data_IF_177539758977
#
_entry.id   IF_177539758977
#
_cell.length_a   1.000
_cell.length_b   1.000
_cell.length_c   1.000
_cell.angle_alpha   90.00
_cell.angle_beta   90.00
_cell.angle_gamma   90.00
#
_symmetry.space_group_name_H-M   'P 1'
#
loop_
_entity.id
_entity.type
_entity.pdbx_description
1 polymer ?
#
# COMPACT_ATOMS: atom_id res chain seq x y z
N UNK A 1 -28.57 -3.13 33.02
CA UNK A 1 -27.87 -3.26 31.34
C UNK A 1 -28.29 -1.62 30.61
N UNK A 2 -27.35 -0.92 30.50
CA UNK A 2 -26.94 0.20 29.56
C UNK A 2 -26.92 -0.05 28.21
N UNK A 3 -27.54 0.48 27.56
CA UNK A 3 -27.34 0.09 25.86
C UNK A 3 -26.59 1.30 25.45
N UNK A 4 -25.14 1.16 25.10
CA UNK A 4 -24.08 1.91 24.25
C UNK A 4 -24.81 2.34 23.30
N UNK A 5 -25.14 3.61 22.22
CA UNK A 5 -24.92 3.48 20.63
C UNK A 5 -23.34 3.86 20.54
N UNK A 6 -23.06 2.95 19.73
CA UNK A 6 -21.89 3.29 18.38
C UNK A 6 -22.16 4.23 17.83
N UNK A 7 -20.98 5.52 18.25
CA UNK A 7 -20.81 6.60 17.54
C UNK A 7 -19.52 6.22 16.72
N UNK A 8 -19.81 5.69 15.08
CA UNK A 8 -18.96 5.54 14.20
C UNK A 8 -18.18 7.09 14.26
N UNK A 9 -17.21 7.73 14.56
CA UNK A 9 -16.33 8.24 14.02
C UNK A 9 -15.77 7.98 12.26
N UNK A 10 -16.42 8.02 11.76
CA UNK A 10 -15.98 7.86 9.90
C UNK A 10 -15.24 9.62 10.02
N UNK A 11 -13.96 9.43 10.14
CA UNK A 11 -12.85 10.62 9.46
C UNK A 11 -12.56 10.44 8.09
N UNK A 12 -14.27 11.48 7.56
CA UNK A 12 -13.94 11.53 6.18
C UNK A 12 -12.98 12.77 5.94
N UNK A 13 -12.00 11.82 5.12
CA UNK A 13 -10.92 13.25 4.34
C UNK A 13 -12.02 14.05 3.28
N UNK A 14 -12.04 15.52 3.63
CA UNK A 14 -12.56 16.51 3.16
C UNK A 14 -11.76 16.26 1.70
N UNK A 15 -12.14 16.11 0.97
CA UNK A 15 -12.22 16.95 -0.60
C UNK A 15 -12.92 17.84 -1.23
N UNK A 16 -12.71 19.01 -1.02
CA UNK A 16 -13.51 19.80 -1.38
C UNK A 16 -13.64 20.08 -3.16
N UNK A 17 -14.09 18.91 -3.92
CA UNK A 17 -14.91 19.67 -5.28
C UNK A 17 -16.58 20.38 -5.50
N UNK A 18 -16.61 21.57 -5.68
CA UNK A 18 -17.56 22.86 -5.94
C UNK A 18 -18.06 22.32 -6.84
N UNK A 19 -19.18 21.85 -7.23
CA UNK A 19 -20.39 21.72 -8.40
C UNK A 19 -22.24 21.86 -7.75
N UNK A 20 -22.08 22.47 -9.06
CA UNK A 20 -23.21 23.53 -8.95
C UNK A 20 -25.23 22.53 -8.43
N UNK A 21 -25.39 23.41 -8.00
CA UNK A 21 -27.04 22.84 -8.13
C UNK A 21 -27.72 23.63 -9.00
N UNK A 22 -28.70 22.32 -9.72
CA UNK A 22 -29.56 22.30 -10.70
C UNK A 22 -30.55 21.50 -9.92
N UNK A 23 -31.62 22.57 -9.62
CA UNK A 23 -32.71 21.89 -9.25
C UNK A 23 -33.72 22.11 -10.62
N UNK A 24 -34.66 21.15 -10.98
CA UNK A 24 -35.94 20.81 -11.58
C UNK A 24 -37.14 20.23 -10.56
N UNK A 25 -37.51 21.09 -9.88
CA UNK A 25 -39.15 20.83 -9.95
C UNK A 25 -39.82 20.49 -11.17
N UNK A 26 -40.68 19.39 -10.89
CA UNK A 26 -41.49 19.29 -11.49
C UNK A 26 -43.29 18.32 -11.30
N UNK A 27 -43.69 18.44 -9.87
CA UNK A 27 -45.11 17.58 -9.92
C UNK A 27 -45.59 16.00 -10.32
N UNK A 28 -46.07 16.19 -9.00
CA UNK A 28 -46.97 14.98 -8.92
C UNK A 28 -48.09 14.45 -10.34
N UNK A 29 -48.30 13.43 -10.70
CA UNK A 29 -49.84 12.48 -10.37
C UNK A 29 -50.09 11.50 -10.62
N UNK A 30 -50.53 10.75 -10.21
CA UNK A 30 -51.28 9.57 -10.60
C UNK A 30 -50.98 8.21 -10.94
N UNK A 31 -51.27 7.35 -9.47
CA UNK A 31 -51.79 5.78 -9.92
C UNK A 31 -51.94 5.04 -11.05
N UNK A 32 -51.60 4.22 -10.86
CA UNK A 32 -52.39 2.84 -11.39
C UNK A 32 -52.60 2.64 -12.81
N UNK A 33 -51.47 1.82 -13.77
CA UNK A 33 -52.51 0.56 -14.12
C UNK A 33 -51.42 -0.76 -14.64
N UNK A 34 -51.86 -1.69 -14.11
CA UNK A 34 -50.98 -3.36 -14.63
C UNK A 34 -51.29 -3.85 -16.33
N UNK A 35 -50.95 -4.02 -17.35
CA UNK A 35 -50.38 -5.07 -17.99
C UNK A 35 -49.95 -5.07 -19.36
N UNK A 36 -49.11 -6.32 -18.97
CA UNK A 36 -48.83 -7.10 -20.20
C UNK A 36 -48.18 -6.41 -21.50
N UNK A 37 -47.41 -7.56 -21.80
CA UNK A 37 -46.71 -7.36 -23.42
C UNK A 37 -45.14 -7.03 -23.48
N UNK A 38 -44.19 -7.70 -23.80
CA UNK A 38 -43.76 -8.11 -24.24
C UNK A 38 -42.40 -8.94 -24.11
N UNK A 39 -42.55 -10.45 -23.87
CA UNK A 39 -40.96 -10.94 -24.47
C UNK A 39 -40.38 -10.54 -25.92
N UNK A 40 -38.97 -10.00 -25.94
CA UNK A 40 -38.68 -10.44 -27.74
C UNK A 40 -36.91 -10.10 -26.86
N UNK A 41 -36.21 -10.89 -27.26
CA UNK A 41 -34.90 -11.54 -27.98
C UNK A 41 -33.56 -10.00 -26.88
N UNK A 42 -32.86 -10.89 -26.31
CA UNK A 42 -31.51 -11.00 -26.56
C UNK A 42 -30.62 -12.19 -25.88
N UNK A 43 -30.37 -12.76 -26.36
CA UNK A 43 -29.11 -13.89 -26.33
C UNK A 43 -28.04 -13.08 -26.15
N UNK A 44 -27.67 -12.95 -25.20
CA UNK A 44 -26.00 -12.31 -25.31
C UNK A 44 -25.74 -11.92 -23.87
N UNK A 45 -25.51 -13.63 -23.03
CA UNK A 45 -25.25 -12.86 -21.74
C UNK A 45 -24.65 -14.22 -21.01
N UNK A 46 -24.12 -15.48 -21.94
CA UNK A 46 -23.14 -16.10 -21.78
C UNK A 46 -21.99 -16.03 -22.10
N UNK A 47 -21.03 -15.26 -21.27
CA UNK A 47 -19.17 -15.20 -21.60
C UNK A 47 -19.06 -14.01 -20.90
N UNK A 48 -19.49 -13.48 -19.20
CA UNK A 48 -18.56 -12.97 -18.49
C UNK A 48 -17.73 -14.04 -17.87
N UNK A 49 -16.40 -14.37 -18.39
CA UNK A 49 -15.58 -15.12 -17.91
C UNK A 49 -15.69 -14.57 -16.08
N UNK A 50 -15.43 -15.84 -15.63
CA UNK A 50 -15.50 -15.66 -14.09
C UNK A 50 -13.69 -15.30 -13.94
N UNK A 51 -13.66 -13.87 -13.97
CA UNK A 51 -12.09 -13.62 -13.50
C UNK A 51 -12.09 -13.43 -12.28
N UNK A 52 -11.55 -13.58 -11.10
CA UNK A 52 -10.92 -14.04 -9.78
C UNK A 52 -10.39 -12.75 -9.64
N UNK A 53 -11.30 -12.12 -8.35
CA UNK A 53 -10.41 -10.64 -8.21
C UNK A 53 -9.52 -11.16 -7.08
N UNK A 54 -8.53 -10.17 -7.17
CA UNK A 54 -7.11 -10.25 -6.20
C UNK A 54 -7.82 -10.25 -4.89
N UNK A 55 -8.94 -9.85 -4.20
CA UNK A 55 -9.33 -9.60 -2.61
C UNK A 55 -9.86 -11.41 -2.53
N UNK A 56 -10.75 -12.06 -3.32
CA UNK A 56 -11.09 -13.01 -3.21
C UNK A 56 -9.88 -14.49 -3.34
N UNK A 57 -9.21 -14.06 -3.43
CA UNK A 57 -7.75 -15.33 -2.75
C UNK A 57 -7.13 -14.64 -1.47
N UNK A 58 -7.84 -13.35 -0.64
CA UNK A 58 -7.36 -13.01 0.42
C UNK A 58 -8.52 -12.38 1.10
N UNK A 59 -9.60 -13.60 1.48
CA UNK A 59 -10.50 -12.83 1.78
C UNK A 59 -10.38 -12.29 3.22
N UNK A 60 -11.45 -11.45 3.87
CA UNK A 60 -11.38 -10.94 4.98
C UNK A 60 -11.66 -11.53 5.74
N UNK A 61 -10.95 -11.68 6.90
CA UNK A 61 -11.12 -12.66 7.87
C UNK A 61 -10.40 -14.57 7.82
N UNK A 62 -9.72 -14.86 6.81
CA UNK A 62 -9.12 -15.65 6.27
C UNK A 62 -7.68 -15.68 6.83
N UNK A 63 -7.27 -17.14 7.57
CA UNK A 63 -6.21 -17.38 8.18
C UNK A 63 -4.49 -18.65 6.99
N UNK A 64 -4.12 -17.76 6.19
CA UNK A 64 -3.25 -17.79 5.04
C UNK A 64 -2.22 -17.96 5.86
N UNK A 65 -1.97 -19.42 6.57
CA UNK A 65 -0.78 -20.19 7.37
C UNK A 65 0.25 -20.49 5.97
N UNK A 66 -0.41 -21.22 4.79
CA UNK A 66 1.27 -21.28 4.04
C UNK A 66 1.41 -20.38 3.36
N UNK A 67 3.00 -20.60 2.05
CA UNK A 67 3.35 -20.06 1.86
C UNK A 67 3.57 -20.38 -0.13
N UNK A 68 4.03 -19.26 -0.48
CA UNK A 68 3.70 -19.79 -2.27
C UNK A 68 4.46 -20.59 -2.60
N UNK A 69 5.61 -21.27 -1.60
CA UNK A 69 6.22 -22.84 -1.71
C UNK A 69 5.69 -23.91 -1.33
N UNK A 70 4.63 -23.77 -0.28
CA UNK A 70 3.99 -24.84 -0.59
C UNK A 70 2.92 -25.40 -1.60
N UNK A 71 2.43 -24.47 -2.44
CA UNK A 71 1.83 -24.33 -3.30
C UNK A 71 2.34 -25.35 -4.99
N UNK A 72 4.05 -25.55 -4.41
CA UNK A 72 4.55 -25.93 -5.88
C UNK A 72 3.79 -27.69 -5.54
N UNK A 73 3.84 -27.99 -4.31
CA UNK A 73 3.24 -29.63 -4.15
C UNK A 73 2.33 -29.14 -2.91
N UNK A 74 0.92 -28.86 -3.11
CA UNK A 74 0.18 -28.72 -2.12
C UNK A 74 -0.37 -30.07 -1.43
N UNK A 75 -0.25 -29.97 -0.47
CA UNK A 75 -0.06 -30.96 0.74
C UNK A 75 -1.99 -31.70 0.70
N UNK A 76 -2.89 -30.26 1.25
CA UNK A 76 -4.13 -30.42 1.32
C UNK A 76 -5.03 -29.70 0.35
N UNK A 77 -6.75 -29.91 0.79
CA UNK A 77 -7.54 -29.69 -0.35
C UNK A 77 -7.83 -28.10 -0.61
N UNK A 78 -6.95 -27.15 1.02
CA UNK A 78 -7.21 -25.85 0.78
C UNK A 78 -5.90 -25.13 0.27
N UNK A 79 -5.19 -25.69 0.04
CA UNK A 79 -3.71 -25.57 -0.51
C UNK A 79 -4.22 -25.88 -2.15
N UNK A 80 -4.35 -26.96 -2.48
CA UNK A 80 -5.29 -27.19 -3.93
C UNK A 80 -5.89 -26.36 -4.76
N UNK A 81 -6.94 -25.75 -4.08
CA UNK A 81 -8.14 -24.91 -4.23
C UNK A 81 -7.43 -23.30 -4.21
N UNK A 82 -6.44 -23.14 -3.48
CA UNK A 82 -5.71 -22.06 -3.32
C UNK A 82 -4.97 -21.80 -5.02
N UNK A 83 -4.21 -22.62 -5.10
CA UNK A 83 -3.16 -22.48 -6.14
C UNK A 83 -4.27 -22.39 -7.52
N UNK A 84 -5.24 -23.49 -7.43
CA UNK A 84 -6.63 -23.12 -9.09
C UNK A 84 -6.63 -21.95 -8.93
N UNK A 85 -6.82 -21.26 -7.85
CA UNK A 85 -7.53 -20.03 -7.80
C UNK A 85 -6.47 -18.63 -8.66
N UNK A 86 -5.60 -18.90 -7.36
CA UNK A 86 -4.16 -18.06 -8.08
C UNK A 86 -3.98 -18.37 -9.77
N UNK A 87 -4.14 -19.50 -10.21
CA UNK A 87 -3.77 -19.58 -11.36
C UNK A 87 -4.59 -19.08 -12.69
N UNK A 88 -6.05 -19.40 -11.74
CA UNK A 88 -7.08 -18.80 -12.81
C UNK A 88 -6.83 -16.50 -12.62
N UNK A 89 -6.42 -16.40 -11.81
CA UNK A 89 -6.37 -14.86 -11.78
C UNK A 89 -5.00 -14.61 -12.59
N UNK A 90 -3.99 -15.28 -12.04
CA UNK A 90 -2.54 -14.79 -12.94
C UNK A 90 -2.77 -14.53 -14.13
N UNK A 91 -3.69 -16.14 -14.68
CA UNK A 91 -4.08 -15.76 -16.10
C UNK A 91 -5.01 -15.08 -16.62
N UNK A 92 -5.74 -14.07 -15.75
CA UNK A 92 -6.71 -13.32 -16.34
C UNK A 92 -5.99 -11.63 -16.11
N UNK A 93 -5.00 -11.08 -15.72
CA UNK A 93 -4.68 -10.05 -15.84
C UNK A 93 -2.80 -10.04 -16.65
N UNK A 94 -3.12 -8.59 -17.67
CA UNK A 94 -1.56 -8.43 -17.89
C UNK A 94 -0.72 -8.13 -16.67
N UNK A 95 0.64 -8.37 -16.35
CA UNK A 95 1.33 -7.92 -15.50
C UNK A 95 1.33 -6.31 -15.44
N UNK A 96 1.00 -5.67 -16.18
CA UNK A 96 1.14 -3.87 -16.14
C UNK A 96 -0.08 -3.87 -15.75
N UNK A 97 -0.95 -4.47 -15.89
CA UNK A 97 -2.44 -4.12 -15.41
C UNK A 97 -2.28 -4.19 -14.28
N UNK A 98 -1.86 -4.50 -13.24
CA UNK A 98 -2.40 -4.85 -12.08
C UNK A 98 -1.96 -4.08 -10.89
N UNK A 99 -3.21 -3.20 -10.19
CA UNK A 99 -3.16 -2.26 -9.22
C UNK A 99 -2.34 -2.69 -7.96
N UNK A 100 -1.53 -1.91 -7.74
CA UNK A 100 -0.28 -1.74 -6.51
C UNK A 100 -0.96 -2.11 -4.99
N UNK A 101 -1.89 -1.15 -5.32
CA UNK A 101 -2.68 -0.72 -3.97
C UNK A 101 -3.85 -2.87 -3.62
N UNK A 102 -4.15 -3.61 -4.37
CA UNK A 102 -4.27 -4.26 -4.10
C UNK A 102 -3.25 -5.15 -3.00
N UNK A 103 -2.17 -5.11 -2.77
CA UNK A 103 -1.14 -5.56 -2.01
C UNK A 103 -1.16 -5.50 -0.17
N UNK A 104 -1.95 -4.16 -0.27
CA UNK A 104 -2.55 -3.98 1.40
C UNK A 104 -3.58 -4.83 1.64
N UNK A 105 -4.17 -5.94 0.94
CA UNK A 105 -4.89 -6.72 1.40
C UNK A 105 -3.95 -7.95 2.43
N UNK A 106 -2.64 -7.64 2.26
CA UNK A 106 -1.56 -8.48 2.58
C UNK A 106 -0.68 -8.11 3.33
N UNK A 107 -1.27 -7.06 4.27
CA UNK A 107 -0.70 -6.02 5.37
C UNK A 107 -1.32 -6.46 6.77
N UNK A 108 -1.09 -7.42 7.39
CA UNK A 108 -1.48 -7.50 8.77
C UNK A 108 -1.49 -6.95 9.73
N UNK A 109 -2.91 -6.30 10.37
CA UNK A 109 -3.15 -6.05 11.59
C UNK A 109 -3.35 -6.50 12.81
N UNK A 110 -2.02 -6.94 13.55
CA UNK A 110 -2.46 -7.84 14.61
C UNK A 110 -2.09 -7.21 16.21
N UNK A 111 -2.03 -5.57 15.84
CA UNK A 111 -2.44 -4.71 16.74
C UNK A 111 -3.38 -4.59 17.47
N UNK A 112 -4.38 -4.91 16.89
CA UNK A 112 -6.07 -4.71 17.12
C UNK A 112 -7.04 -5.80 17.68
N UNK A 113 -7.88 -6.39 18.36
CA UNK A 113 -8.26 -7.38 19.03
C UNK A 113 -9.31 -8.10 17.89
N UNK A 114 -9.81 -6.78 16.89
CA UNK A 114 -11.08 -7.79 16.16
C UNK A 114 -10.18 -7.95 14.50
N UNK A 115 -8.59 -7.58 14.30
CA UNK A 115 -8.37 -7.15 13.41
C UNK A 115 -7.82 -8.98 12.73
N UNK A 116 -8.37 -9.76 13.21
CA UNK A 116 -7.66 -11.16 13.24
C UNK A 116 -7.31 -12.04 12.08
N UNK A 117 -7.25 -11.38 10.72
CA UNK A 117 -6.75 -11.63 9.52
C UNK A 117 -5.52 -11.75 9.39
N UNK A 118 -4.71 -13.23 9.15
CA UNK A 118 -3.41 -13.21 8.44
C UNK A 118 -3.48 -13.45 7.52
N UNK A 119 -2.33 -13.38 6.82
CA UNK A 119 -1.79 -13.83 5.58
C UNK A 119 0.19 -14.06 6.15
N UNK A 120 0.41 -15.14 5.50
CA UNK A 120 1.95 -15.39 5.55
C UNK A 120 2.64 -14.04 4.79
N UNK A 121 3.72 -13.46 5.26
CA UNK A 121 4.01 -12.43 4.94
C UNK A 121 4.93 -12.97 3.04
N UNK A 122 5.38 -13.83 3.16
CA UNK A 122 5.62 -14.30 1.60
C UNK A 122 4.86 -13.79 0.44
N UNK A 123 3.46 -13.67 0.76
CA UNK A 123 2.72 -13.62 -0.24
C UNK A 123 3.07 -12.48 -0.74
N UNK A 124 3.85 -11.37 0.03
CA UNK A 124 3.63 -9.55 -0.42
C UNK A 124 4.85 -10.11 -0.79
N UNK A 125 5.89 -10.52 -0.80
CA UNK A 125 7.41 -10.84 -1.56
C UNK A 125 6.86 -11.61 -2.78
N UNK A 126 5.89 -12.55 -3.31
CA UNK A 126 5.83 -13.22 -4.57
C UNK A 126 5.00 -11.90 -5.09
N UNK A 127 3.93 -11.28 -4.68
CA UNK A 127 3.30 -10.41 -5.67
C UNK A 127 4.15 -9.00 -6.11
N UNK A 128 4.62 -8.57 -5.17
CA UNK A 128 5.74 -7.81 -5.62
C UNK A 128 6.53 -8.64 -7.03
N UNK A 129 7.48 -9.32 -6.79
CA UNK A 129 8.31 -9.83 -7.72
C UNK A 129 7.52 -10.16 -9.06
N UNK A 130 6.13 -11.18 -8.62
CA UNK A 130 5.51 -11.54 -10.03
C UNK A 130 4.84 -10.18 -10.63
N UNK A 131 4.63 -8.93 -10.16
CA UNK A 131 4.32 -7.59 -10.96
C UNK A 131 5.35 -6.71 -11.04
N UNK A 132 6.47 -6.69 -10.55
CA UNK A 132 7.52 -5.89 -11.16
C UNK A 132 7.04 -4.45 -9.98
N UNK A 133 6.71 -4.21 -8.93
CA UNK A 133 5.93 -3.57 -8.25
C UNK A 133 7.10 -2.70 -7.53
N UNK A 134 8.64 -2.59 -7.68
CA UNK A 134 9.26 -2.18 -6.65
C UNK A 134 9.26 -0.75 -6.94
N UNK A 135 8.43 -0.08 -7.67
CA UNK A 135 8.77 1.12 -7.94
C UNK A 135 6.81 2.08 -7.10
N UNK A 136 5.92 0.61 -6.51
CA UNK A 136 4.96 1.05 -6.29
C UNK A 136 4.57 0.88 -4.96
N UNK A 137 5.58 0.84 -4.09
CA UNK A 137 5.45 0.33 -2.76
C UNK A 137 5.65 1.42 -1.71
N UNK A 138 5.63 2.32 -1.88
CA UNK A 138 5.71 3.73 -0.70
C UNK A 138 4.36 3.62 0.06
N UNK A 139 2.38 3.36 -0.61
CA UNK A 139 1.81 3.18 -0.05
C UNK A 139 1.56 2.31 0.86
N UNK A 140 1.96 1.16 0.31
CA UNK A 140 2.73 -0.24 1.05
C UNK A 140 3.02 -0.18 2.33
N UNK A 141 4.29 0.64 1.84
CA UNK A 141 4.94 0.67 3.51
C UNK A 141 4.70 1.89 4.24
N UNK A 142 3.63 2.91 4.07
CA UNK A 142 2.49 3.73 4.94
C UNK A 142 1.72 2.76 5.47
N UNK A 143 0.95 1.94 5.10
CA UNK A 143 -0.17 0.52 5.46
C UNK A 143 0.49 -0.01 6.54
N UNK A 144 1.97 -0.72 6.16
CA UNK A 144 2.56 -1.57 6.46
C UNK A 144 3.51 -0.73 8.10
N UNK A 145 3.67 0.54 8.07
CA UNK A 145 4.08 1.28 9.75
C UNK A 145 2.66 1.40 10.41
N UNK A 146 1.72 1.66 9.41
CA UNK A 146 0.43 1.75 10.76
C UNK A 146 -0.09 1.16 11.16
N UNK A 147 -0.05 -0.25 10.26
CA UNK A 147 -0.39 -1.92 11.03
C UNK A 147 0.66 -2.31 11.76
N UNK A 148 1.48 -1.14 11.79
CA UNK A 148 2.99 -2.24 13.13
C UNK A 148 3.63 -4.02 12.40
N UNK A 149 3.36 -3.58 10.97
CA UNK A 149 3.43 -5.41 10.22
C UNK A 149 5.07 -5.04 9.61
N UNK A 150 5.97 -5.53 10.69
CA UNK A 150 7.47 -5.38 10.99
C UNK A 150 7.99 -6.49 9.56
N UNK A 151 7.01 -7.38 9.24
CA UNK A 151 7.57 -8.21 8.22
C UNK A 151 7.08 -7.49 6.70
N UNK A 152 6.42 -6.91 6.61
CA UNK A 152 5.91 -6.70 5.13
C UNK A 152 6.55 -5.27 5.53
N UNK A 153 7.08 -4.43 6.13
CA UNK A 153 8.40 -3.79 6.12
C UNK A 153 9.60 -3.97 6.07
N UNK A 154 9.80 -5.26 6.82
CA UNK A 154 11.34 -5.80 6.01
C UNK A 154 11.36 -6.29 4.70
N UNK A 155 10.54 -6.98 3.80
CA UNK A 155 10.06 -7.57 2.87
C UNK A 155 10.17 -6.27 1.34
N UNK A 156 9.27 -5.13 1.93
CA UNK A 156 9.10 -4.27 1.11
C UNK A 156 10.50 -3.29 0.98
N UNK A 157 11.67 -3.21 1.85
CA UNK A 157 12.96 -2.96 2.39
C UNK A 157 13.56 -3.68 1.21
N UNK A 158 13.56 -5.32 1.66
CA UNK A 158 14.31 -6.18 0.50
C UNK A 158 13.83 -6.63 -0.91
N UNK A 159 12.74 -5.45 -1.34
CA UNK A 159 12.35 -5.32 -2.84
C UNK A 159 13.22 -3.76 -3.05
N UNK A 160 14.10 -3.72 -2.78
CA UNK A 160 14.44 -2.54 -3.50
C UNK A 160 14.33 -0.94 -2.54
N UNK A 161 12.69 -1.41 -2.29
CA UNK A 161 12.65 0.15 -1.42
C UNK A 161 13.49 1.15 -0.62
N UNK A 162 13.59 2.31 -0.68
CA UNK A 162 14.43 3.16 -0.42
C UNK A 162 13.49 4.08 0.89
N UNK A 163 14.22 4.14 1.64
CA UNK A 163 13.58 4.44 2.75
C UNK A 163 13.71 5.98 2.98
N UNK A 164 12.54 6.89 3.07
CA UNK A 164 12.74 8.36 2.89
C UNK A 164 12.11 8.72 4.56
N UNK A 165 12.27 10.43 4.39
CA UNK A 165 11.81 11.35 5.40
C UNK A 165 10.39 11.24 5.98
N UNK A 166 9.51 10.72 4.74
CA UNK A 166 7.94 10.68 5.41
C UNK A 166 7.75 9.37 6.30
N UNK A 167 8.30 8.37 5.89
CA UNK A 167 8.55 7.28 6.50
C UNK A 167 8.85 7.05 8.58
N UNK A 168 9.83 7.75 8.39
CA UNK A 168 10.50 8.08 9.61
C UNK A 168 9.40 8.83 10.21
N UNK A 169 8.61 10.08 9.77
CA UNK A 169 7.86 10.54 10.53
C UNK A 169 6.10 10.31 10.79
N UNK A 170 6.27 9.35 10.14
CA UNK A 170 5.02 8.43 10.11
C UNK A 170 5.27 7.29 11.61
N UNK A 171 6.07 6.78 11.17
CA UNK A 171 6.40 5.50 12.42
C UNK A 171 6.92 6.55 14.16
N UNK A 172 7.38 7.53 13.79
CA UNK A 172 7.31 8.44 14.88
C UNK A 172 5.74 8.68 15.60
N UNK A 173 5.06 9.11 14.39
CA UNK A 173 3.51 9.93 14.80
C UNK A 173 2.63 8.47 15.18
N UNK A 174 3.33 6.75 14.70
CA UNK A 174 2.12 5.71 14.92
C UNK A 174 2.82 5.48 16.50
N UNK A 175 3.98 5.56 16.99
CA UNK A 175 4.14 5.73 18.30
C UNK A 175 3.98 6.29 19.14
N UNK A 176 3.56 7.56 19.07
CA UNK A 176 3.04 8.50 19.93
C UNK A 176 1.06 8.43 19.88
N UNK A 177 0.89 7.80 18.64
CA UNK A 177 -0.70 7.44 18.84
C UNK A 177 -0.83 5.80 19.54
N UNK A 178 -0.07 5.39 19.52
CA UNK A 178 0.31 3.89 20.79
C UNK A 178 0.22 4.43 21.70
N UNK A 179 0.66 5.20 22.71
CA UNK A 179 1.12 5.39 23.78
C UNK A 179 -0.47 6.06 24.18
N UNK A 180 -1.21 7.25 23.19
CA UNK A 180 -2.38 7.33 23.49
C UNK A 180 -3.55 6.11 23.19
N UNK A 181 -3.47 5.78 22.66
CA UNK A 181 -4.33 4.06 22.54
C UNK A 181 -4.14 3.15 23.70
N UNK A 182 -3.04 2.61 24.29
CA UNK A 182 -2.47 2.41 25.74
C UNK A 182 -2.96 2.97 27.11
N UNK A 183 -3.21 4.41 26.76
CA UNK A 183 -3.69 5.46 27.55
C UNK A 183 -4.97 5.00 28.00
N UNK A 184 -5.58 5.09 26.87
CA UNK A 184 -7.37 4.90 26.42
C UNK A 184 -7.75 3.94 26.62
N UNK A 185 -7.03 2.58 26.61
CA UNK A 185 -7.73 1.28 26.72
C UNK A 185 -7.64 1.31 28.64
N UNK A 186 -6.25 1.73 28.92
CA UNK A 186 -6.36 1.55 30.73
C UNK A 186 -7.35 2.40 31.44
N UNK A 187 -7.73 3.62 31.12
CA UNK A 187 -8.80 4.69 31.66
C UNK A 187 -10.20 4.05 31.04
N UNK A 188 -10.45 3.07 30.15
CA UNK A 188 -11.72 2.55 29.34
C UNK A 188 -12.00 1.54 29.98
N UNK A 189 -10.58 0.34 30.53
CA UNK A 189 -10.64 -0.70 30.66
C UNK A 189 -11.47 -1.39 29.55
N UNK A 190 -10.84 -1.10 28.37
CA UNK A 190 -10.85 -1.87 27.10
C UNK A 190 -9.36 -2.74 26.96
N UNK A 191 -9.58 -3.47 25.96
CA UNK A 191 -8.37 -4.39 25.44
C UNK A 191 -8.34 -3.92 24.07
N UNK A 192 -8.71 -3.04 22.84
CA UNK A 192 -8.56 -2.57 21.54
C UNK A 192 -7.52 -3.04 21.20
N UNK A 193 -6.14 -2.68 21.56
CA UNK A 193 -4.87 -2.40 21.31
C UNK A 193 -4.00 -3.49 21.92
N UNK A 194 -3.34 -4.01 21.30
CA UNK A 194 -2.58 -5.64 21.96
C UNK A 194 -1.24 -4.95 21.85
N UNK A 195 -0.87 -4.37 23.27
CA UNK A 195 0.48 -4.22 23.08
C UNK A 195 1.82 -4.99 22.70
N UNK A 196 1.46 -6.22 23.21
CA UNK A 196 2.61 -7.07 23.09
C UNK A 196 2.68 -8.00 21.76
N UNK A 197 2.13 -7.04 21.03
CA UNK A 197 1.75 -7.43 19.54
C UNK A 197 2.54 -6.27 18.46
N UNK A 198 2.38 -5.24 19.34
CA UNK A 198 3.24 -4.13 18.86
C UNK A 198 4.71 -4.69 18.05
N UNK A 199 5.03 -3.73 16.76
CA UNK A 199 6.41 -3.85 16.74
C UNK A 199 6.79 -2.64 16.30
N UNK A 200 6.14 -1.28 16.40
CA UNK A 200 6.47 -0.20 15.93
C UNK A 200 7.75 0.74 16.16
N UNK A 201 8.38 0.03 17.95
CA UNK A 201 9.72 0.31 17.91
C UNK A 201 11.02 -0.27 17.10
N UNK A 202 10.94 -1.68 16.63
CA UNK A 202 11.36 -2.79 15.72
C UNK A 202 11.36 -1.67 14.72
N UNK A 203 9.88 -1.70 14.03
CA UNK A 203 10.17 -0.58 12.92
C UNK A 203 11.12 0.72 12.70
N UNK A 204 11.15 1.73 13.91
CA UNK A 204 11.44 2.74 14.02
C UNK A 204 13.02 2.21 13.57
N UNK A 205 13.53 1.92 14.70
CA UNK A 205 15.38 1.23 14.25
C UNK A 205 15.26 0.46 12.89
N UNK A 206 14.49 0.33 12.48
CA UNK A 206 14.64 -0.55 10.89
C UNK A 206 14.83 0.55 9.94
N UNK A 207 14.07 1.56 10.13
CA UNK A 207 13.55 2.85 8.88
C UNK A 207 14.75 3.43 9.54
N UNK A 208 15.26 4.14 10.88
CA UNK A 208 16.20 4.77 11.19
C UNK A 208 17.66 4.30 10.42
N UNK A 209 17.93 3.12 10.68
CA UNK A 209 18.94 2.62 10.00
C UNK A 209 19.21 2.58 8.16
N UNK A 210 18.14 2.61 7.91
CA UNK A 210 18.09 2.04 6.35
C UNK A 210 18.33 3.89 5.59
N UNK A 211 17.17 4.85 6.24
CA UNK A 211 17.18 6.52 6.34
C UNK A 211 18.69 6.93 6.25
N UNK A 212 19.32 6.62 7.33
CA UNK A 212 20.59 7.45 7.58
C UNK A 212 21.83 6.47 6.57
N UNK A 213 21.47 5.42 6.04
CA UNK A 213 22.72 4.78 5.09
C UNK A 213 22.70 5.07 3.47
N UNK A 214 21.16 5.82 3.51
CA UNK A 214 21.82 6.30 1.72
C UNK A 214 22.18 7.00 1.56
N UNK A 215 22.94 6.70 0.46
CA UNK A 215 24.27 7.73 -0.44
C UNK A 215 23.79 7.47 -1.78
N UNK A 216 24.62 8.04 -2.69
CA UNK A 216 24.95 8.13 -3.78
C UNK A 216 25.49 6.91 -4.32
N UNK A 217 25.45 6.29 -5.50
CA UNK A 217 26.25 5.17 -6.04
C UNK A 217 25.98 5.40 -7.61
N UNK A 218 27.13 5.82 -8.02
CA UNK A 218 26.86 5.87 -9.78
C UNK A 218 28.17 5.00 -10.18
N UNK A 219 28.34 4.48 -11.34
CA UNK A 219 29.86 3.57 -12.06
C UNK A 219 30.09 5.14 -12.82
N UNK A 220 29.89 6.29 -13.29
CA UNK A 220 30.56 7.36 -13.72
C UNK A 220 31.49 8.15 -12.23
N UNK A 221 31.50 7.60 -11.27
CA UNK A 221 31.65 8.55 -10.23
C UNK A 221 30.92 9.53 -9.27
N UNK A 222 29.73 10.05 -10.39
CA UNK A 222 28.80 11.08 -9.86
C UNK A 222 27.19 10.69 -10.30
N UNK A 223 26.31 11.52 -9.62
CA UNK A 223 24.84 11.45 -10.19
C UNK A 223 24.56 12.93 -10.40
N UNK A 224 23.59 13.24 -11.23
CA UNK A 224 23.43 14.98 -11.69
C UNK A 224 22.16 15.34 -10.38
N UNK A 225 22.09 15.64 -9.72
CA UNK A 225 21.35 16.56 -9.04
C UNK A 225 20.32 17.47 -10.31
N UNK A 226 19.14 17.21 -10.09
CA UNK A 226 18.10 17.34 -11.31
C UNK A 226 16.98 18.62 -10.66
N UNK A 227 16.50 19.86 -11.66
CA UNK A 227 15.41 20.49 -10.95
C UNK A 227 13.98 19.90 -10.97
N UNK A 228 14.22 18.93 -12.04
CA UNK A 228 12.86 18.34 -12.10
C UNK A 228 12.92 16.78 -12.49
N UNK A 229 12.06 15.45 -12.21
CA UNK A 229 12.41 13.99 -12.46
C UNK A 229 11.85 14.11 -13.56
N UNK A 230 13.49 14.48 -14.22
CA UNK A 230 13.48 14.19 -15.79
C UNK A 230 14.91 13.93 -16.15
N UNK A 231 15.13 13.19 -16.95
CA UNK A 231 16.79 13.36 -17.17
C UNK A 231 17.11 14.31 -18.37
N UNK A 232 16.44 14.94 -18.58
CA UNK A 232 16.30 16.38 -19.89
C UNK A 232 16.32 17.88 -18.96
N UNK A 233 15.72 17.43 -18.06
CA UNK A 233 15.81 18.69 -16.87
C UNK A 233 17.23 18.89 -16.14
N UNK A 234 17.36 20.57 -15.92
CA UNK A 234 18.64 21.46 -16.06
C UNK A 234 19.35 21.26 -14.29
N UNK A 235 20.63 20.41 -14.40
CA UNK A 235 21.40 19.85 -13.89
C UNK A 235 21.46 21.45 -12.35
N UNK A 236 21.19 20.77 -11.21
CA UNK A 236 21.73 21.52 -10.33
C UNK A 236 23.09 21.79 -9.68
N UNK A 237 23.73 20.51 -9.38
CA UNK A 237 25.15 19.98 -9.18
C UNK A 237 25.35 18.86 -9.40
N UNK A 238 26.61 18.44 -9.33
CA UNK A 238 26.94 16.59 -9.26
C UNK A 238 27.14 16.38 -8.01
N UNK A 239 26.42 14.96 -7.31
CA UNK A 239 26.49 14.67 -6.27
C UNK A 239 27.62 13.09 -6.57
N UNK A 240 28.92 13.58 -5.79
CA UNK A 240 29.77 12.65 -5.79
C UNK A 240 29.25 10.76 -5.21
N UNK A 241 29.56 9.70 -6.03
CA UNK A 241 29.59 8.78 -5.31
C UNK A 241 30.35 8.15 -4.13
N UNK A 242 29.20 7.50 -3.24
CA UNK A 242 29.71 7.28 -1.44
C UNK A 242 28.88 8.64 -0.97
N UNK A 243 28.61 9.32 -1.29
CA UNK A 243 27.85 11.03 -0.49
C UNK A 243 26.46 10.82 -0.32
N UNK A 244 26.91 10.56 1.24
CA UNK A 244 25.20 10.62 1.94
C UNK A 244 24.24 11.93 1.41
N UNK A 245 22.78 11.10 1.38
CA UNK A 245 22.32 12.17 1.15
C UNK A 245 20.74 11.82 1.71
N UNK A 246 19.97 12.90 1.95
CA UNK A 246 18.63 12.79 2.92
C UNK A 246 17.34 12.85 1.55
N UNK A 247 17.24 11.93 1.85
CA UNK A 247 15.83 11.17 0.67
C UNK A 247 14.36 11.60 1.77
N UNK A 248 13.76 13.05 0.88
CA UNK A 248 12.90 13.75 1.51
C UNK A 248 11.62 13.09 1.26
N UNK A 249 11.57 13.07 0.04
CA UNK A 249 10.32 11.61 -0.48
C UNK A 249 10.06 11.15 -1.57
N UNK A 250 9.37 9.88 -2.15
CA UNK A 250 9.32 9.88 -3.64
C UNK A 250 8.39 10.70 -4.15
N UNK A 251 8.50 10.26 -5.74
CA UNK A 251 7.16 10.95 -6.48
C UNK A 251 6.05 9.46 -6.25
N UNK A 252 5.00 9.38 -6.15
CA UNK A 252 3.97 8.99 -5.92
C UNK A 252 3.37 8.44 -7.60
N UNK A 253 2.22 7.15 -7.34
CA UNK A 253 1.87 6.17 -8.38
C UNK A 253 0.68 7.28 -9.25
N UNK A 254 0.49 8.32 -8.89
CA UNK A 254 -0.82 9.18 -9.76
C UNK A 254 -0.06 9.93 -10.85
N UNK A 255 1.62 10.05 -10.71
CA UNK A 255 2.44 10.77 -12.02
C UNK A 255 2.23 9.93 -12.65
N UNK A 256 2.56 10.88 -14.44
CA UNK A 256 3.22 10.01 -15.41
C UNK A 256 4.13 9.07 -15.39
N UNK A 257 4.43 7.90 -15.99
CA UNK A 257 5.01 6.67 -15.73
C UNK A 257 6.27 7.31 -15.75
N UNK A 258 6.90 8.13 -16.86
CA UNK A 258 8.18 8.74 -16.59
C UNK A 258 9.11 9.44 -15.80
N UNK A 259 8.18 9.76 -14.73
CA UNK A 259 8.26 10.44 -13.71
C UNK A 259 8.44 9.02 -12.21
N UNK A 260 8.12 7.81 -12.32
CA UNK A 260 8.31 7.00 -11.45
C UNK A 260 9.66 6.70 -11.32
N UNK A 261 9.77 6.55 -10.12
CA UNK A 261 11.41 6.01 -9.49
C UNK A 261 12.35 7.34 -9.91
N UNK A 262 11.64 8.47 -9.57
CA UNK A 262 12.19 9.70 -9.14
C UNK A 262 12.30 10.10 -7.61
N UNK A 263 13.48 10.97 -7.01
CA UNK A 263 13.06 10.79 -5.37
C UNK A 263 13.41 12.20 -5.46
N UNK A 264 13.05 13.01 -4.41
CA UNK A 264 13.31 14.47 -4.32
C UNK A 264 14.08 14.07 -2.61
N UNK A 265 15.82 15.00 -2.75
CA UNK A 265 16.64 14.61 -1.74
C UNK A 265 17.06 15.63 -1.48
N UNK A 266 17.92 16.01 -0.23
CA UNK A 266 18.41 17.00 0.03
C UNK A 266 20.04 16.10 0.42
N UNK A 267 21.18 17.15 -0.38
CA UNK A 267 22.75 17.24 -0.50
C UNK A 267 22.96 17.49 1.03
N UNK A 268 24.24 17.19 1.21
CA UNK A 268 24.93 17.86 2.52
C UNK A 268 25.09 19.08 2.80
N UNK A 269 25.37 19.85 1.72
CA UNK A 269 25.23 21.16 1.30
C UNK A 269 24.00 22.15 1.49
N UNK A 270 22.46 20.94 1.50
CA UNK A 270 21.61 21.45 1.40
C UNK A 270 20.88 21.87 0.09
N UNK A 271 21.36 21.76 -0.77
CA UNK A 271 20.65 21.46 -1.69
C UNK A 271 19.66 20.71 -2.60
N UNK A 272 18.34 20.94 -3.03
CA UNK A 272 17.64 20.04 -3.53
C UNK A 272 17.26 20.02 -4.40
N UNK A 273 16.74 18.29 -5.04
CA UNK A 273 16.25 18.44 -6.18
C UNK A 273 16.30 16.64 -6.38
N UNK A 274 16.04 16.46 -7.16
CA UNK A 274 15.71 15.14 -8.40
C UNK A 274 16.56 14.46 -8.74
N UNK A 275 16.69 12.97 -8.09
CA UNK A 275 17.99 11.58 -8.57
C UNK A 275 16.70 10.79 -8.78
N UNK A 276 17.32 9.92 -9.69
CA UNK A 276 16.28 8.69 -10.11
C UNK A 276 17.05 6.82 -9.20
N UNK A 277 16.43 6.47 -8.89
CA UNK A 277 16.45 5.87 -7.58
C UNK A 277 17.57 4.73 -7.76
N UNK A 278 17.86 4.38 -8.85
CA UNK A 278 18.33 2.95 -9.06
C UNK A 278 20.22 3.49 -8.85
N UNK A 279 20.19 5.05 -8.68
CA UNK A 279 21.43 6.15 -8.10
C UNK A 279 21.55 5.98 -6.75
N UNK A 280 20.88 5.77 -5.94
CA UNK A 280 20.64 5.52 -4.00
C UNK A 280 21.05 4.38 -3.91
N UNK A 281 21.64 4.38 -3.09
CA UNK A 281 21.73 2.64 -1.97
C UNK A 281 21.98 2.72 -0.89
N UNK A 282 20.93 2.16 0.00
CA UNK A 282 21.45 1.81 1.76
C UNK A 282 22.06 0.80 1.90
N UNK A 283 23.61 1.10 2.61
CA UNK A 283 24.54 0.20 3.34
C UNK A 283 24.67 0.35 4.16
#
# INVERSE_FOLDING_TARGET
MKKFIYFFLIIGSFSCKKDNYITNNFNDSNKEDTSKLNNQESNSLENQENSIEFGNLFNEGSQINFTPSDLVNPSNEEQKEFKKKLSEFENSIPIEDFDPENLKILINNSTYFDSQYYVNSQWLDYFIKKFKLENYLDSIMQEAIKNEDFNAVKIIIANNYIVNLTNIEMANERKSEQKLLIERDVKENENFYIKEKSKIDEIIILLNKKFNSNMIFDKDGYSNLRSKPSSNSDIITKINTNEHIIVLKCIEEDVEESKKGWYYIETKDGKKGYVYKSRIVSK
#
